data_IF_279257102276
#
_entry.id   IF_279257102276
#
_cell.length_a   1.000
_cell.length_b   1.000
_cell.length_c   1.000
_cell.angle_alpha   90.00
_cell.angle_beta   90.00
_cell.angle_gamma   90.00
#
_symmetry.space_group_name_H-M   'P 1'
#
loop_
_entity.id
_entity.type
_entity.pdbx_description
1 polymer ?
#
# COMPACT_ATOMS: atom_id res chain seq x y z
N UNK A 1 11.59 6.76 -2.20
CA UNK A 1 10.75 5.98 -2.50
C UNK A 1 10.39 5.00 -1.38
N UNK A 2 9.33 4.74 -1.00
CA UNK A 2 8.91 3.81 -0.11
C UNK A 2 7.72 3.47 0.43
N UNK A 3 7.85 1.67 0.69
CA UNK A 3 5.94 1.31 1.51
C UNK A 3 6.02 1.15 2.65
N UNK A 4 6.86 1.64 3.31
CA UNK A 4 6.74 1.50 5.31
C UNK A 4 5.30 2.40 5.10
N UNK A 5 4.52 2.00 6.32
CA UNK A 5 3.69 3.04 7.16
C UNK A 5 4.11 4.34 7.72
N UNK A 6 4.76 5.18 6.98
CA UNK A 6 5.43 6.37 7.20
C UNK A 6 3.96 7.14 7.38
N UNK A 7 4.06 8.45 8.01
CA UNK A 7 3.00 9.30 8.08
C UNK A 7 2.45 9.90 6.44
N UNK A 8 3.73 9.89 5.56
CA UNK A 8 3.19 10.67 3.82
C UNK A 8 2.34 9.19 3.00
N UNK A 9 3.02 8.20 3.73
CA UNK A 9 1.92 6.95 3.49
C UNK A 9 0.67 6.71 4.15
N UNK A 10 0.18 7.65 4.73
CA UNK A 10 -0.92 7.43 5.95
C UNK A 10 -0.80 6.73 7.02
N UNK A 11 0.48 6.83 7.19
CA UNK A 11 0.80 5.77 8.00
C UNK A 11 0.04 4.18 7.80
N UNK A 12 0.28 3.35 6.97
CA UNK A 12 -0.32 2.44 6.17
C UNK A 12 0.98 1.72 5.37
N UNK A 13 0.28 0.13 5.52
CA UNK A 13 1.06 -0.39 4.33
C UNK A 13 0.05 -0.52 3.10
N UNK A 14 0.41 -0.21 2.10
CA UNK A 14 0.04 -0.07 0.60
C UNK A 14 0.14 -2.00 -0.21
N UNK A 15 -0.45 -2.32 -0.13
CA UNK A 15 -0.69 -4.32 -0.20
C UNK A 15 -1.48 -4.62 -1.20
N UNK A 16 -1.42 -5.80 -2.26
CA UNK A 16 -2.40 -6.13 -2.59
C UNK A 16 -2.91 -7.46 -2.37
N UNK A 17 -4.20 -7.69 -2.90
CA UNK A 17 -5.14 -9.01 -2.61
C UNK A 17 -5.51 -9.65 -4.17
N UNK A 18 -5.62 -11.07 -4.11
CA UNK A 18 -6.39 -11.63 -4.80
C UNK A 18 -6.23 -11.62 -6.29
N UNK A 19 -6.60 -10.42 -7.37
CA UNK A 19 -6.04 -10.15 -8.23
C UNK A 19 -5.33 -9.53 -8.90
N UNK A 20 -4.25 -9.09 -7.50
CA UNK A 20 -3.78 -7.43 -7.75
C UNK A 20 -3.86 -6.43 -8.54
N UNK A 21 -5.43 -6.28 -8.38
CA UNK A 21 -5.58 -4.84 -9.09
C UNK A 21 -5.63 -3.19 -8.26
N UNK A 22 -5.71 -3.63 -7.43
CA UNK A 22 -5.74 -2.14 -6.39
C UNK A 22 -4.61 -2.16 -5.61
N UNK A 23 -3.88 -1.61 -4.85
CA UNK A 23 -3.26 -0.81 -3.36
C UNK A 23 -4.16 -0.51 -2.82
N UNK A 24 -4.41 -1.58 -1.46
CA UNK A 24 -5.41 -1.47 -0.27
C UNK A 24 -4.44 -0.72 0.77
N UNK A 25 -4.56 0.48 1.60
CA UNK A 25 -3.71 0.41 2.80
C UNK A 25 -4.53 -0.51 3.90
N UNK A 26 -3.77 -0.54 4.72
CA UNK A 26 -3.58 -1.99 5.87
C UNK A 26 -3.01 -1.03 6.97
N UNK A 27 -3.20 -0.56 7.93
CA UNK A 27 -3.06 0.12 9.07
C UNK A 27 -1.39 -0.23 9.52
N UNK A 28 -0.52 0.55 9.99
CA UNK A 28 0.64 -0.02 9.93
C UNK A 28 1.01 -0.34 11.64
N UNK A 29 0.25 -0.69 12.19
CA UNK A 29 -0.19 -1.15 13.83
C UNK A 29 -0.17 -2.56 13.29
N UNK A 30 -0.89 -2.94 12.34
CA UNK A 30 -1.84 -3.97 11.78
C UNK A 30 -0.59 -5.24 10.96
N UNK A 31 0.66 -4.70 11.11
CA UNK A 31 1.48 -5.71 10.37
C UNK A 31 2.68 -4.92 10.83
N UNK A 32 3.42 -5.47 11.76
CA UNK A 32 4.91 -5.24 12.20
C UNK A 32 5.93 -5.55 10.93
N UNK A 33 6.99 -4.31 10.87
CA UNK A 33 7.95 -4.85 9.75
C UNK A 33 8.59 -5.98 10.06
N UNK A 34 8.75 -6.17 10.75
CA UNK A 34 9.26 -8.07 10.77
C UNK A 34 8.38 -8.79 10.53
N UNK A 35 7.45 -8.54 10.32
CA UNK A 35 6.34 -10.09 9.86
C UNK A 35 6.18 -9.20 7.99
N UNK A 36 6.51 -8.12 7.67
CA UNK A 36 6.19 -7.66 6.62
C UNK A 36 7.25 -8.29 5.89
N UNK A 37 8.70 -8.25 6.99
CA UNK A 37 10.07 -8.83 6.14
C UNK A 37 9.69 -10.15 5.92
N UNK A 38 9.31 -10.92 6.71
CA UNK A 38 9.33 -12.22 7.06
C UNK A 38 8.71 -12.71 5.75
N UNK A 39 7.53 -12.16 5.39
CA UNK A 39 6.01 -12.21 4.13
C UNK A 39 7.21 -12.30 3.18
N UNK A 40 7.65 -11.17 2.78
CA UNK A 40 8.67 -10.88 1.66
C UNK A 40 9.57 -12.12 1.30
N UNK A 41 10.30 -12.01 2.07
CA UNK A 41 11.31 -12.97 2.06
C UNK A 41 11.21 -14.87 2.27
N UNK A 42 9.96 -14.63 2.42
CA UNK A 42 9.16 -16.48 2.83
C UNK A 42 8.45 -16.58 1.33
N UNK A 43 7.90 -15.22 0.59
CA UNK A 43 6.84 -15.06 -0.50
C UNK A 43 5.68 -16.25 0.44
N UNK A 44 5.54 -15.44 1.42
CA UNK A 44 4.28 -15.65 2.41
C UNK A 44 3.18 -14.70 2.04
N UNK A 45 1.69 -14.93 2.31
CA UNK A 45 0.73 -13.64 2.65
C UNK A 45 0.89 -13.38 3.87
N UNK A 46 0.43 -12.20 4.17
CA UNK A 46 -0.16 -11.82 5.12
C UNK A 46 -1.98 -11.71 5.51
N UNK A 47 -2.11 -11.86 6.67
CA UNK A 47 -3.72 -11.76 6.89
C UNK A 47 -4.11 -10.08 7.16
N UNK A 48 -4.89 -9.34 6.68
CA UNK A 48 -5.69 -8.03 7.74
C UNK A 48 -6.83 -7.88 6.60
N UNK A 49 -7.26 -6.33 7.62
CA UNK A 49 -8.03 -5.42 7.09
C UNK A 49 -7.68 -4.14 6.40
N UNK A 50 -8.10 -3.85 5.14
CA UNK A 50 -7.88 -2.39 4.59
C UNK A 50 -8.92 -1.92 5.42
N UNK A 51 -8.50 -0.26 5.56
CA UNK A 51 -9.21 1.05 5.63
C UNK A 51 -10.67 0.84 4.78
N UNK A 52 -10.34 0.38 3.54
CA UNK A 52 -11.80 -0.17 3.14
C UNK A 52 -13.08 -1.23 3.53
N UNK A 53 -12.57 -1.30 5.11
CA UNK A 53 -13.67 -2.46 5.80
C UNK A 53 -12.75 -3.99 4.96
N UNK A 54 -12.40 -4.21 3.73
CA UNK A 54 -11.76 -5.35 3.23
C UNK A 54 -11.06 -6.56 4.26
N UNK A 55 -11.33 -7.66 4.26
CA UNK A 55 -10.92 -8.60 5.05
C UNK A 55 -10.49 -9.73 3.89
N UNK A 56 -9.01 -9.93 3.84
CA UNK A 56 -8.49 -10.92 3.76
C UNK A 56 -7.51 -11.73 4.05
N UNK A 57 -7.27 -13.03 4.31
CA UNK A 57 -6.35 -14.05 4.42
C UNK A 57 -5.19 -13.64 3.73
N UNK A 58 -4.90 -13.41 2.60
CA UNK A 58 -4.18 -13.06 1.31
C UNK A 58 -3.92 -11.77 0.95
N UNK A 59 -2.92 -10.57 1.79
CA UNK A 59 -2.15 -9.47 1.38
C UNK A 59 -0.74 -10.09 1.33
N UNK A 60 -0.10 -9.29 -0.08
CA UNK A 60 0.51 -9.30 -0.77
C UNK A 60 1.59 -7.72 -0.84
N UNK A 61 3.25 -7.48 -0.42
CA UNK A 61 3.54 -6.71 -1.21
C UNK A 61 4.01 -6.50 -2.15
N UNK A 62 3.31 -5.86 -3.33
CA UNK A 62 3.86 -5.48 -4.49
C UNK A 62 5.14 -5.29 -4.79
N UNK A 63 6.04 -6.00 -5.85
CA UNK A 63 7.38 -5.75 -6.41
C UNK A 63 7.21 -4.30 -6.69
N UNK A 64 8.49 -3.50 -6.87
CA UNK A 64 8.50 -1.85 -6.99
C UNK A 64 7.86 -1.40 -7.94
N UNK A 65 7.94 -2.10 -9.46
CA UNK A 65 7.66 -1.38 -10.64
C UNK A 65 5.78 -1.69 -10.94
N UNK A 66 5.76 -3.04 -10.18
CA UNK A 66 4.11 -3.09 -9.74
C UNK A 66 3.00 -2.58 -8.62
N UNK A 67 3.80 -1.74 -7.96
CA UNK A 67 3.08 -1.16 -6.63
C UNK A 67 3.03 0.58 -7.52
N UNK A 68 3.78 1.21 -8.31
CA UNK A 68 4.46 2.01 -8.45
C UNK A 68 3.20 2.25 -10.36
N UNK A 69 3.04 1.19 -10.70
CA UNK A 69 1.65 1.53 -12.10
C UNK A 69 0.13 1.44 -10.77
N UNK A 70 0.17 1.49 -10.13
CA UNK A 70 -1.58 0.38 -9.68
C UNK A 70 -1.77 1.25 -8.56
N UNK A 71 -3.05 1.55 -9.12
CA UNK A 71 -4.36 2.14 -8.56
C UNK A 71 -3.97 2.28 -7.63
N UNK A 72 -4.37 3.37 -6.36
CA UNK A 72 -4.88 2.68 -4.98
C UNK A 72 -6.60 2.74 -5.31
N UNK A 73 -7.12 2.18 -3.56
CA UNK A 73 -8.17 1.74 -3.83
C UNK A 73 -9.34 3.07 -3.61
N UNK A 74 -9.87 3.16 -4.49
CA UNK A 74 -10.86 5.12 -4.17
C UNK A 74 -11.41 4.32 -2.95
N UNK A 75 -11.99 3.63 -2.11
CA UNK A 75 -12.83 3.43 -0.59
C UNK A 75 -11.44 3.50 -0.06
N UNK A 76 -10.40 2.70 0.26
CA UNK A 76 -8.79 3.17 1.44
C UNK A 76 -8.85 4.43 0.67
N UNK A 77 -8.73 5.14 -0.39
CA UNK A 77 -8.71 6.92 0.00
C UNK A 77 -9.45 7.33 0.25
N UNK A 78 -10.85 7.38 0.57
CA UNK A 78 -11.74 8.30 0.64
C UNK A 78 -12.05 8.07 2.49
N UNK A 79 -11.72 6.34 3.12
CA UNK A 79 -11.58 6.53 4.30
C UNK A 79 -10.01 6.64 5.27
N UNK A 80 -9.36 7.84 4.29
CA UNK A 80 -7.87 8.07 5.00
C UNK A 80 -8.41 9.75 4.49
N UNK A 81 -9.24 9.82 4.22
CA UNK A 81 -9.15 11.57 3.51
C UNK A 81 -7.55 11.89 2.94
N UNK A 82 -7.62 10.55 1.83
CA UNK A 82 -6.56 10.92 0.92
C UNK A 82 -6.51 11.34 -0.75
N UNK A 83 -6.60 11.06 -1.89
CA UNK A 83 -6.40 11.87 -2.73
C UNK A 83 -6.28 10.41 -3.86
N UNK A 84 -7.06 9.88 -4.46
CA UNK A 84 -7.26 8.46 -5.49
C UNK A 84 -5.71 9.44 -6.38
N UNK A 85 -5.04 7.72 -6.67
CA UNK A 85 -3.90 8.38 -7.13
C UNK A 85 -3.49 6.93 -8.14
N UNK A 86 -2.24 6.71 -8.10
CA UNK A 86 -1.34 5.18 -8.63
C UNK A 86 -0.20 5.59 -7.30
N UNK A 87 0.39 3.98 -6.91
CA UNK A 87 1.70 4.18 -6.43
C UNK A 87 1.06 4.54 -4.46
N UNK A 88 1.77 4.32 -4.23
CA UNK A 88 1.95 4.41 -2.25
C UNK A 88 1.81 6.38 -2.52
N UNK A 89 0.85 6.73 -1.91
CA UNK A 89 1.11 8.37 -1.66
C UNK A 89 2.05 8.94 -1.77
N UNK A 90 3.54 8.89 -0.94
CA UNK A 90 4.71 9.15 -1.08
C UNK A 90 5.62 9.32 -2.44
N UNK A 91 5.22 7.76 -3.39
CA UNK A 91 5.74 7.73 -4.35
C UNK A 91 5.07 9.23 -5.39
N UNK A 92 3.82 9.11 -5.42
CA UNK A 92 2.66 9.54 -5.84
C UNK A 92 3.38 11.46 -5.73
N UNK A 93 3.67 11.79 -4.50
CA UNK A 93 4.17 12.86 -4.66
C UNK A 93 5.96 13.38 -4.95
N UNK A 94 6.48 12.48 -5.15
CA UNK A 94 7.58 12.34 -5.39
C UNK A 94 7.91 12.67 -6.87
N UNK A 95 6.89 11.93 -7.60
CA UNK A 95 6.62 12.00 -9.34
C UNK A 95 6.21 13.04 -9.74
N UNK A 96 5.35 13.84 -8.64
CA UNK A 96 4.63 15.48 -8.77
C UNK A 96 5.95 16.31 -9.00
N UNK A 97 7.35 16.33 -7.80
CA UNK A 97 8.27 17.51 -7.86
C UNK A 97 8.93 17.04 -8.53
N UNK A 98 9.63 15.95 -9.50
CA UNK A 98 10.81 15.51 -10.28
C UNK A 98 9.68 16.12 -11.59
N UNK A 99 8.90 16.32 -12.33
CA UNK A 99 8.48 17.43 -13.35
C UNK A 99 8.97 18.66 -13.58
N UNK A 100 9.49 18.93 -14.43
CA UNK A 100 9.89 20.33 -14.48
C UNK A 100 8.41 21.21 -15.08
N UNK A 101 8.09 22.03 -14.85
CA UNK A 101 6.73 23.13 -15.20
C UNK A 101 7.41 23.58 -16.35
#
# INVERSE_FOLDING_TARGET
MTAHPIPENASHWWLTCGKWRRLHAIPGRAITPEAMRASIDAARPLPGRAACGLRRRWWWMPGMFSRLGRRRCTPCCHALGIPAGFGTPVNEASIKEDQPT
#
